data_IF_362609256046
#
_entry.id   IF_362609256046
#
_cell.length_a   1.000
_cell.length_b   1.000
_cell.length_c   1.000
_cell.angle_alpha   90.00
_cell.angle_beta   90.00
_cell.angle_gamma   90.00
#
_symmetry.space_group_name_H-M   'P 1'
#
loop_
_entity.id
_entity.type
_entity.pdbx_description
1 polymer ?
#
# COMPACT_ATOMS: atom_id res chain seq x y z
N UNK A 1 -21.01 -18.47 8.97
CA UNK A 1 -21.46 -18.98 7.58
C UNK A 1 -21.73 -18.44 6.79
N UNK A 2 -22.55 -17.40 7.39
CA UNK A 2 -23.00 -16.26 5.92
C UNK A 2 -21.69 -15.55 4.63
N UNK A 3 -20.28 -16.04 5.24
CA UNK A 3 -18.96 -15.20 4.54
C UNK A 3 -19.05 -16.60 4.04
N UNK A 4 -18.74 -17.53 4.27
CA UNK A 4 -18.82 -18.91 4.05
C UNK A 4 -17.29 -19.71 4.18
N UNK A 5 -16.95 -19.04 5.61
CA UNK A 5 -16.53 -19.90 6.28
C UNK A 5 -16.25 -19.97 8.26
N UNK A 6 -16.17 -21.28 8.54
CA UNK A 6 -16.71 -21.67 9.26
C UNK A 6 -15.95 -21.01 10.81
N UNK A 7 -16.44 -20.95 11.53
CA UNK A 7 -16.61 -20.27 12.86
C UNK A 7 -15.08 -21.21 13.67
N UNK A 8 -14.58 -22.27 13.64
CA UNK A 8 -12.82 -22.73 13.28
C UNK A 8 -11.68 -22.32 13.06
N UNK A 9 -12.63 -21.96 11.69
CA UNK A 9 -11.34 -21.27 10.33
C UNK A 9 -11.25 -20.22 10.95
N UNK A 10 -12.33 -19.51 11.44
CA UNK A 10 -12.21 -17.81 11.66
C UNK A 10 -11.18 -18.06 12.96
N UNK A 11 -11.87 -18.87 14.09
CA UNK A 11 -10.88 -18.65 15.07
C UNK A 11 -9.13 -19.37 15.41
N UNK A 12 -8.83 -20.03 14.41
CA UNK A 12 -7.44 -20.18 13.45
C UNK A 12 -6.99 -19.19 13.33
N UNK A 13 -7.58 -18.72 12.24
CA UNK A 13 -7.10 -17.09 12.05
C UNK A 13 -6.97 -16.39 12.97
N UNK A 14 -8.18 -15.72 13.90
CA UNK A 14 -7.95 -15.28 14.88
C UNK A 14 -6.30 -15.47 15.87
N UNK A 15 -6.35 -16.82 16.11
CA UNK A 15 -5.58 -17.33 16.76
C UNK A 15 -4.05 -16.55 15.96
N UNK A 16 -3.93 -17.20 14.67
CA UNK A 16 -3.14 -16.35 13.94
C UNK A 16 -2.46 -15.00 14.35
N UNK A 17 -3.28 -14.08 14.83
CA UNK A 17 -3.72 -12.67 14.79
C UNK A 17 -2.49 -12.32 15.98
N UNK A 18 -3.27 -13.71 17.32
CA UNK A 18 -2.73 -13.41 18.78
C UNK A 18 -1.44 -13.81 18.67
N UNK A 19 -0.95 -15.10 18.03
CA UNK A 19 0.05 -15.39 17.94
C UNK A 19 0.99 -14.31 17.49
N UNK A 20 0.87 -13.26 16.61
CA UNK A 20 1.36 -12.30 15.76
C UNK A 20 1.77 -11.19 16.91
N UNK A 21 0.94 -10.92 17.57
CA UNK A 21 0.64 -9.47 18.89
C UNK A 21 1.47 -10.50 19.76
N UNK A 22 1.40 -11.43 20.77
CA UNK A 22 2.31 -12.50 21.27
C UNK A 22 3.72 -12.16 21.10
N UNK A 23 3.98 -12.15 19.74
CA UNK A 23 5.58 -11.86 19.20
C UNK A 23 6.44 -10.37 20.10
N UNK A 24 5.84 -10.09 20.70
CA UNK A 24 5.76 -8.66 21.46
C UNK A 24 6.05 -7.54 20.78
N UNK A 25 6.60 -7.54 19.43
CA UNK A 25 6.70 -6.61 18.29
C UNK A 25 5.83 -5.17 17.88
N UNK A 26 4.93 -5.50 18.15
CA UNK A 26 3.34 -4.60 18.21
C UNK A 26 2.78 -4.09 19.33
N UNK A 27 2.56 -2.60 19.31
CA UNK A 27 1.74 -2.39 20.53
C UNK A 27 0.31 -2.76 20.23
N UNK A 28 -0.06 -2.56 18.52
CA UNK A 28 -1.27 -2.83 18.14
C UNK A 28 -1.27 -3.15 17.03
N UNK A 29 -2.41 -4.30 17.07
CA UNK A 29 -2.40 -5.18 15.67
C UNK A 29 -3.46 -5.08 15.51
N UNK A 30 -4.01 -4.37 14.36
CA UNK A 30 -5.71 -4.33 13.97
C UNK A 30 -5.92 -5.46 12.92
N UNK A 31 -6.63 -6.04 12.19
CA UNK A 31 -7.43 -6.77 11.44
C UNK A 31 -8.79 -6.68 11.05
N UNK A 32 -9.20 -6.65 9.61
CA UNK A 32 -10.51 -6.68 8.84
C UNK A 32 -10.04 -7.86 7.66
N UNK A 33 -10.86 -8.75 8.01
CA UNK A 33 -10.88 -9.66 6.66
C UNK A 33 -12.81 -9.85 6.35
N UNK A 34 -12.41 -9.99 4.99
CA UNK A 34 -13.64 -9.62 4.44
C UNK A 34 -13.76 -10.79 3.70
N UNK A 35 -14.49 -11.98 3.06
CA UNK A 35 -14.96 -13.01 2.39
C UNK A 35 -16.43 -12.90 1.97
N UNK A 36 -16.73 -13.38 0.46
CA UNK A 36 -17.47 -12.93 -0.09
C UNK A 36 -18.49 -11.80 -0.31
N UNK A 37 -17.61 -10.63 0.35
CA UNK A 37 -18.30 -9.23 0.38
C UNK A 37 -18.89 -8.65 1.89
N UNK A 38 -18.74 -10.09 2.80
CA UNK A 38 -18.80 -9.88 4.04
C UNK A 38 -17.88 -10.10 5.17
N UNK A 39 -18.15 -9.16 6.36
CA UNK A 39 -16.97 -9.05 7.42
C UNK A 39 -17.33 -10.34 8.15
N UNK A 40 -15.57 -11.54 8.07
CA UNK A 40 -15.85 -12.25 8.77
C UNK A 40 -15.12 -11.85 10.21
N UNK A 41 -14.93 -10.93 10.72
CA UNK A 41 -14.08 -10.13 11.73
C UNK A 41 -13.23 -8.42 11.63
N UNK A 42 -13.58 -7.86 12.50
CA UNK A 42 -13.07 -6.41 12.55
C UNK A 42 -12.90 -6.47 13.78
N UNK A 43 -11.28 -6.73 13.69
CA UNK A 43 -10.82 -6.79 15.40
C UNK A 43 -9.53 -6.47 15.60
N UNK A 44 -9.19 -5.29 16.60
CA UNK A 44 -7.70 -4.96 17.21
C UNK A 44 -7.49 -5.62 18.53
N UNK A 45 -6.05 -5.94 18.87
CA UNK A 45 -5.11 -6.30 19.63
C UNK A 45 -4.09 -4.76 20.27
N UNK A 46 -4.37 -4.20 21.63
CA UNK A 46 -3.39 -3.48 22.06
C UNK A 46 -3.82 -2.07 22.47
N UNK A 47 -2.97 -1.58 22.22
CA UNK A 47 -2.80 0.09 22.54
C UNK A 47 -2.39 1.02 21.46
N UNK A 48 -3.66 2.29 21.05
CA UNK A 48 -2.84 3.41 20.17
C UNK A 48 -1.77 3.99 20.62
N UNK A 49 -1.60 4.19 21.70
CA UNK A 49 -0.92 5.03 22.17
C UNK A 49 0.01 4.41 23.84
N UNK A 50 1.21 5.44 23.92
CA UNK A 50 1.25 5.09 25.41
C UNK A 50 1.64 3.65 25.33
N UNK A 51 2.83 3.08 26.58
CA UNK A 51 3.42 1.71 26.64
C UNK A 51 2.00 0.69 27.48
N UNK A 52 2.33 -0.70 27.16
CA UNK A 52 1.65 -1.71 27.92
C UNK A 52 1.08 -1.49 29.14
N UNK A 53 2.46 -1.43 29.73
CA UNK A 53 2.70 -0.52 31.62
C UNK A 53 2.39 0.83 31.95
N UNK A 54 1.92 1.52 31.25
CA UNK A 54 1.96 2.75 31.48
C UNK A 54 0.28 3.37 31.84
N UNK A 55 0.18 4.02 32.77
CA UNK A 55 -1.00 4.67 33.45
C UNK A 55 -1.59 5.56 32.11
N UNK A 56 -0.90 6.19 31.11
CA UNK A 56 -1.31 6.89 29.78
C UNK A 56 -1.93 6.03 28.59
N UNK A 57 -1.88 4.69 28.93
CA UNK A 57 -2.12 3.67 27.63
C UNK A 57 -3.22 3.64 27.44
N UNK A 58 -3.77 3.76 25.86
CA UNK A 58 -4.92 3.94 25.48
C UNK A 58 -5.13 2.76 24.70
N UNK A 59 -6.12 1.90 25.12
CA UNK A 59 -6.45 0.59 24.52
C UNK A 59 -7.23 0.90 22.88
N UNK A 60 -6.61 0.55 21.94
CA UNK A 60 -7.09 0.54 20.54
C UNK A 60 -8.80 -0.10 20.58
N UNK A 61 -9.59 0.33 19.37
CA UNK A 61 -10.37 -0.61 19.01
C UNK A 61 -10.45 -0.27 17.34
N UNK A 62 -11.23 -1.32 17.02
CA UNK A 62 -11.29 -1.67 15.43
C UNK A 62 -11.96 -0.17 14.34
N UNK A 63 -11.50 1.17 14.84
CA UNK A 63 -11.63 2.38 14.76
C UNK A 63 -10.94 3.34 14.64
N UNK A 64 -9.56 2.73 15.17
CA UNK A 64 -8.80 3.38 15.55
C UNK A 64 -8.02 3.64 14.09
N UNK A 65 -8.01 4.22 13.22
CA UNK A 65 -6.62 4.88 12.00
C UNK A 65 -5.48 4.47 12.49
N UNK A 66 -4.84 4.12 11.50
CA UNK A 66 -3.75 3.93 11.39
C UNK A 66 -3.20 4.27 10.09
N UNK A 67 -1.74 4.44 10.02
CA UNK A 67 -0.92 5.08 8.78
C UNK A 67 -0.85 3.62 8.04
N UNK A 68 -1.04 3.97 6.68
CA UNK A 68 -1.00 2.62 6.04
C UNK A 68 0.33 2.84 5.32
N UNK A 69 1.47 4.10 5.41
CA UNK A 69 2.79 3.72 4.71
C UNK A 69 2.50 3.16 3.61
N UNK A 70 3.79 2.81 2.30
CA UNK A 70 3.72 2.51 1.29
C UNK A 70 2.26 1.99 0.65
N UNK A 71 1.48 0.88 1.71
CA UNK A 71 0.37 1.06 0.91
C UNK A 71 -0.54 1.82 0.46
N UNK A 72 -0.34 3.15 1.24
CA UNK A 72 -1.11 4.21 0.25
C UNK A 72 -1.06 4.45 -1.42
N UNK A 73 0.13 3.84 -1.86
CA UNK A 73 0.48 3.63 -2.96
C UNK A 73 -0.49 3.18 -3.97
N UNK A 74 -1.17 2.06 -3.47
CA UNK A 74 -1.93 1.13 -4.41
C UNK A 74 -3.23 2.38 -4.67
N UNK A 75 -4.03 3.04 -3.17
CA UNK A 75 -5.09 3.82 -3.66
C UNK A 75 -4.31 5.03 -4.44
N UNK A 76 -3.24 5.69 -4.65
CA UNK A 76 -3.21 6.86 -5.05
C UNK A 76 -3.10 6.12 -6.70
N UNK A 77 -2.60 5.18 -6.75
CA UNK A 77 -2.01 4.59 -8.30
C UNK A 77 -3.55 4.47 -8.88
N UNK A 78 -5.04 4.00 -8.37
CA UNK A 78 -6.15 4.08 -8.28
C UNK A 78 -6.98 5.40 -9.07
N UNK A 79 -6.50 6.33 -8.08
CA UNK A 79 -6.68 7.68 -8.65
C UNK A 79 -6.70 7.82 -10.38
N UNK A 80 -5.36 7.24 -10.49
CA UNK A 80 -4.91 8.18 -11.74
C UNK A 80 -5.54 7.04 -12.50
N UNK A 81 -6.04 5.91 -12.59
CA UNK A 81 -6.96 4.79 -13.66
C UNK A 81 -8.30 5.57 -13.27
N UNK A 82 -8.63 6.14 -12.53
CA UNK A 82 -10.04 6.94 -12.73
C UNK A 82 -9.90 8.13 -13.49
N UNK A 83 -8.63 8.84 -13.11
CA UNK A 83 -8.18 9.74 -14.42
C UNK A 83 -8.40 9.55 -15.93
N UNK A 84 -7.72 8.32 -16.22
CA UNK A 84 -7.90 7.75 -17.57
C UNK A 84 -8.96 7.52 -17.90
N UNK A 85 -10.44 6.65 -16.75
CA UNK A 85 -11.31 6.47 -17.68
C UNK A 85 -12.16 7.72 -17.41
N UNK A 86 -12.08 9.07 -16.75
CA UNK A 86 -12.54 10.08 -17.29
C UNK A 86 -11.96 10.84 -18.56
N UNK A 87 -11.13 10.06 -19.23
CA UNK A 87 -10.39 10.74 -20.40
C UNK A 87 -9.47 11.87 -20.60
N UNK A 88 -9.07 12.63 -18.74
CA UNK A 88 -8.18 13.11 -18.84
C UNK A 88 -6.58 13.06 -18.98
N UNK A 89 -6.32 11.75 -18.64
CA UNK A 89 -5.14 11.20 -18.76
C UNK A 89 -5.31 9.38 -19.73
N UNK A 90 -4.36 9.65 -20.93
CA UNK A 90 -4.01 8.28 -20.98
C UNK A 90 -2.68 7.65 -20.53
N UNK A 91 -2.82 6.12 -20.04
CA UNK A 91 -1.51 5.65 -18.99
C UNK A 91 -0.77 5.35 -19.77
N UNK A 92 -0.89 5.27 -21.36
CA UNK A 92 0.23 4.90 -21.91
C UNK A 92 0.80 6.11 -22.34
N UNK A 93 0.51 7.72 -22.19
CA UNK A 93 1.01 9.06 -22.57
C UNK A 93 2.28 8.68 -21.78
N UNK A 94 3.22 9.56 -21.97
CA UNK A 94 4.74 9.97 -21.87
C UNK A 94 4.13 10.97 -20.61
N UNK A 95 4.86 10.57 -19.53
CA UNK A 95 4.84 11.46 -18.24
C UNK A 95 4.71 13.11 -18.62
N UNK A 96 5.63 13.47 -19.69
CA UNK A 96 6.36 15.04 -19.76
C UNK A 96 5.21 15.31 -20.89
N UNK A 97 4.18 14.65 -21.52
CA UNK A 97 2.76 15.04 -21.74
C UNK A 97 1.98 16.46 -21.21
N UNK A 98 2.10 15.94 -19.85
CA UNK A 98 1.21 16.52 -18.88
C UNK A 98 1.99 17.41 -17.89
N UNK A 99 3.51 17.19 -17.99
CA UNK A 99 3.93 17.83 -16.72
C UNK A 99 5.75 17.83 -17.56
N UNK A 100 5.46 18.91 -18.44
CA UNK A 100 7.12 18.75 -19.62
C UNK A 100 8.10 18.86 -18.70
N UNK A 101 8.60 19.65 -17.64
CA UNK A 101 9.58 19.63 -16.81
C UNK A 101 10.54 17.96 -16.49
N UNK A 102 9.26 17.48 -17.00
CA UNK A 102 9.79 15.38 -16.40
C UNK A 102 10.54 15.14 -17.96
N UNK A 103 10.57 15.56 -19.05
CA UNK A 103 11.50 15.18 -20.37
C UNK A 103 12.72 15.27 -19.77
N UNK A 104 13.35 15.40 -18.79
CA UNK A 104 14.66 15.79 -19.07
C UNK A 104 15.66 14.57 -18.43
N UNK A 105 16.94 14.54 -18.56
CA UNK A 105 17.24 13.00 -17.72
C UNK A 105 17.41 11.50 -18.57
N UNK A 106 16.43 11.75 -19.68
CA UNK A 106 16.37 10.52 -20.40
C UNK A 106 14.71 10.23 -19.90
N UNK A 107 13.76 10.98 -20.00
CA UNK A 107 12.53 10.32 -19.17
C UNK A 107 11.71 10.73 -19.88
N UNK A 108 12.08 11.01 -21.27
CA UNK A 108 10.82 11.67 -22.45
C UNK A 108 10.13 10.86 -22.85
N UNK A 109 9.96 9.61 -22.88
CA UNK A 109 9.64 8.40 -23.26
C UNK A 109 8.68 7.51 -21.95
N UNK A 110 9.26 8.44 -21.06
CA UNK A 110 8.65 7.14 -19.95
C UNK A 110 7.08 7.47 -19.51
N UNK A 111 6.21 6.46 -19.57
CA UNK A 111 4.89 6.23 -19.49
C UNK A 111 4.18 6.16 -18.32
N UNK A 112 3.10 7.16 -17.91
CA UNK A 112 2.30 6.72 -16.60
C UNK A 112 2.04 5.29 -16.13
N UNK A 113 2.11 4.35 -16.98
CA UNK A 113 2.14 3.03 -17.07
C UNK A 113 3.22 2.80 -16.32
N UNK A 114 4.30 3.00 -16.71
CA UNK A 114 5.54 2.65 -16.32
C UNK A 114 6.00 3.14 -15.25
N UNK A 115 5.25 4.12 -14.70
CA UNK A 115 5.55 5.35 -13.57
C UNK A 115 4.88 4.18 -12.50
N UNK A 116 3.77 4.01 -12.86
CA UNK A 116 3.14 3.29 -11.48
C UNK A 116 3.35 1.65 -11.70
N UNK A 117 4.07 1.28 -12.77
CA UNK A 117 4.97 -0.23 -12.47
C UNK A 117 6.03 -0.30 -12.00
N UNK A 118 7.01 1.09 -11.38
CA UNK A 118 8.50 1.23 -10.34
C UNK A 118 9.26 1.48 -11.90
N UNK A 119 8.72 1.64 -12.96
CA UNK A 119 9.66 1.37 -13.95
C UNK A 119 10.30 3.08 -14.64
N UNK A 120 10.01 3.71 -14.07
CA UNK A 120 10.25 5.41 -14.43
C UNK A 120 11.45 5.38 -14.21
N UNK A 121 12.69 4.54 -13.69
CA UNK A 121 14.03 5.06 -13.36
C UNK A 121 14.35 6.15 -11.99
N UNK A 122 13.33 6.30 -11.36
CA UNK A 122 13.77 7.61 -10.65
C UNK A 122 13.64 7.05 -9.01
N UNK A 123 13.97 6.20 -8.44
CA UNK A 123 13.49 5.45 -6.97
C UNK A 123 14.00 6.70 -6.11
N UNK A 124 14.33 7.41 -5.74
CA UNK A 124 14.85 8.32 -4.86
C UNK A 124 14.64 9.64 -5.36
N UNK A 125 14.97 10.62 -4.04
CA UNK A 125 15.44 11.97 -3.99
C UNK A 125 16.82 12.32 -3.74
N UNK A 126 17.33 11.85 -4.25
CA UNK A 126 19.19 11.92 -3.83
C UNK A 126 19.33 11.29 -2.80
N UNK A 127 20.59 11.59 -2.50
CA UNK A 127 21.59 11.10 -1.22
C UNK A 127 21.23 12.27 -0.34
N UNK A 128 21.45 11.92 1.11
CA UNK A 128 21.59 12.77 2.09
C UNK A 128 20.36 14.10 1.93
N UNK A 129 18.99 13.29 1.96
CA UNK A 129 18.08 14.65 1.94
C UNK A 129 17.61 15.26 2.92
N UNK A 130 17.67 16.33 3.47
CA UNK A 130 16.95 16.45 4.23
C UNK A 130 15.45 16.14 4.21
N UNK A 131 14.87 15.46 5.76
CA UNK A 131 13.62 15.13 5.83
C UNK A 131 12.68 16.26 5.76
N UNK A 132 12.67 17.60 5.99
CA UNK A 132 11.99 18.64 5.64
C UNK A 132 11.19 18.43 3.89
N UNK A 133 12.02 18.38 2.93
CA UNK A 133 12.09 18.29 1.57
C UNK A 133 11.06 17.32 1.07
N UNK A 134 10.21 16.59 2.01
CA UNK A 134 8.92 15.80 2.11
C UNK A 134 8.11 16.46 2.25
N UNK A 135 7.92 18.08 3.01
CA UNK A 135 6.63 18.43 3.10
C UNK A 135 6.80 19.45 1.99
N UNK A 136 8.30 19.65 1.14
CA UNK A 136 8.46 20.75 -0.60
C UNK A 136 7.96 20.18 -1.38
N UNK A 137 6.55 19.77 -1.85
CA UNK A 137 5.80 19.26 -2.85
C UNK A 137 6.72 20.20 -4.37
N UNK A 138 6.82 21.57 -4.60
CA UNK A 138 7.68 21.96 -5.47
C UNK A 138 8.81 21.33 -5.45
N UNK A 139 9.43 21.62 -4.85
CA UNK A 139 11.26 21.09 -4.27
C UNK A 139 11.22 19.77 -4.72
N UNK A 140 10.52 19.08 -4.45
CA UNK A 140 10.89 17.60 -4.43
C UNK A 140 10.69 17.18 -6.02
N UNK A 141 9.21 17.89 -6.40
CA UNK A 141 8.91 17.44 -7.97
C UNK A 141 9.95 18.23 -9.12
N UNK A 142 10.47 19.78 -8.44
CA UNK A 142 11.58 19.76 -8.88
C UNK A 142 12.95 18.96 -9.34
N UNK A 143 13.10 18.03 -8.30
CA UNK A 143 14.27 17.08 -8.00
C UNK A 143 14.11 16.05 -8.97
N UNK A 144 12.91 15.57 -8.91
CA UNK A 144 12.57 14.60 -9.82
C UNK A 144 12.48 14.93 -11.39
N UNK A 145 11.91 15.79 -11.65
CA UNK A 145 12.08 16.21 -12.80
C UNK A 145 13.33 15.93 -13.55
N UNK A 146 14.28 17.26 -12.33
CA UNK A 146 15.72 17.22 -12.84
C UNK A 146 16.70 15.66 -13.04
N UNK A 147 16.50 14.94 -12.18
CA UNK A 147 16.69 13.97 -12.09
C UNK A 147 17.40 12.98 -13.54
N UNK A 148 18.18 12.38 -13.60
CA UNK A 148 18.16 11.38 -14.66
C UNK A 148 17.99 9.90 -14.38
N UNK A 149 16.99 9.29 -15.30
CA UNK A 149 16.58 7.93 -15.11
C UNK A 149 17.70 6.82 -15.62
N UNK A 150 17.42 5.78 -13.75
CA UNK A 150 18.45 4.73 -14.03
C UNK A 150 17.80 3.86 -15.48
N UNK A 151 16.91 3.79 -15.92
CA UNK A 151 16.36 3.14 -17.12
C UNK A 151 15.76 4.23 -18.01
N UNK A 152 16.33 4.37 -19.35
CA UNK A 152 15.59 5.31 -20.18
C UNK A 152 14.61 4.37 -21.29
N UNK A 153 14.67 3.49 -21.12
CA UNK A 153 13.48 2.14 -21.92
C UNK A 153 12.42 1.61 -20.64
N UNK A 154 12.56 2.30 -19.16
CA UNK A 154 11.66 1.56 -18.41
C UNK A 154 10.97 0.18 -18.45
N UNK A 155 12.03 -0.87 -18.44
CA UNK A 155 12.29 -2.13 -18.35
C UNK A 155 12.24 -3.21 -17.49
N UNK A 156 12.81 -2.39 -16.43
CA UNK A 156 13.02 -3.15 -15.25
C UNK A 156 13.01 -2.15 -13.92
N UNK A 157 12.00 -2.91 -12.98
CA UNK A 157 11.40 -2.28 -11.67
C UNK A 157 12.53 -1.82 -11.04
N UNK A 158 12.08 -0.85 -10.51
CA UNK A 158 13.28 0.10 -9.55
C UNK A 158 12.09 0.91 -8.49
N UNK A 159 11.94 0.10 -7.20
CA UNK A 159 10.58 0.84 -6.32
C UNK A 159 10.84 1.94 -5.91
N UNK A 160 9.66 3.22 -6.06
CA UNK A 160 9.67 4.17 -5.75
C UNK A 160 8.94 4.63 -4.66
N UNK A 161 10.17 4.84 -3.47
CA UNK A 161 9.17 4.48 -2.15
C UNK A 161 8.67 5.89 -1.87
N UNK A 162 9.01 6.93 -2.87
CA UNK A 162 8.47 8.09 -2.52
C UNK A 162 8.29 8.97 -3.83
N UNK A 163 8.80 9.11 -4.84
CA UNK A 163 8.88 9.81 -6.07
C UNK A 163 7.71 9.83 -6.69
N UNK A 164 7.23 8.44 -6.96
CA UNK A 164 6.02 8.22 -7.56
C UNK A 164 4.87 9.39 -6.85
N UNK A 165 4.51 9.17 -6.25
CA UNK A 165 3.65 10.23 -5.26
C UNK A 165 3.58 11.68 -5.42
N UNK A 166 4.28 12.37 -5.71
CA UNK A 166 4.39 13.52 -6.53
C UNK A 166 4.13 13.81 -7.59
N UNK A 167 4.38 13.07 -8.43
CA UNK A 167 3.65 13.00 -10.19
C UNK A 167 2.45 12.59 -9.85
N UNK A 168 2.12 11.76 -9.34
CA UNK A 168 0.62 11.53 -9.21
C UNK A 168 0.15 12.23 -8.68
N UNK A 169 0.33 13.05 -7.58
CA UNK A 169 -0.52 14.10 -7.67
C UNK A 169 -0.15 15.14 -8.60
N UNK A 170 0.69 15.90 -9.16
CA UNK A 170 0.90 16.59 -9.82
C UNK A 170 -0.02 16.55 -10.97
N UNK A 171 -0.56 14.93 -11.65
CA UNK A 171 -1.12 14.40 -12.70
C UNK A 171 -2.70 14.94 -12.46
N UNK A 172 -2.91 14.46 -11.45
CA UNK A 172 -4.11 14.87 -10.83
C UNK A 172 -4.37 16.64 -10.69
N UNK A 173 -3.36 17.36 -10.05
CA UNK A 173 -3.54 19.03 -9.92
C UNK A 173 -3.47 19.57 -11.73
N UNK A 174 -2.56 19.28 -12.42
CA UNK A 174 -2.68 19.67 -13.91
C UNK A 174 -4.08 19.32 -14.71
N UNK A 175 -4.36 18.22 -14.18
CA UNK A 175 -5.36 17.55 -15.09
C UNK A 175 -6.73 18.33 -14.82
N UNK A 176 -6.81 18.11 -13.79
CA UNK A 176 -8.43 18.36 -12.94
C UNK A 176 -8.01 19.66 -11.76
N UNK A 177 -7.58 20.75 -11.95
CA UNK A 177 -7.23 21.44 -11.14
C UNK A 177 -7.26 21.13 -9.72
N UNK A 178 -7.85 20.01 -9.16
CA UNK A 178 -8.06 19.54 -7.55
C UNK A 178 -6.78 18.91 -7.03
N UNK A 179 -6.66 19.08 -5.53
CA UNK A 179 -5.62 18.53 -5.32
C UNK A 179 -5.89 16.98 -4.91
N UNK A 180 -5.22 16.26 -4.71
CA UNK A 180 -5.04 14.73 -4.68
C UNK A 180 -5.90 14.22 -3.21
N UNK A 181 -6.00 14.85 -2.27
CA UNK A 181 -7.10 14.47 -1.25
C UNK A 181 -8.30 15.34 -1.79
N UNK A 182 -8.88 16.24 -2.29
CA UNK A 182 -10.17 16.79 -3.09
C UNK A 182 -10.19 15.46 -4.00
N UNK A 183 -9.76 15.16 -4.92
CA UNK A 183 -10.07 13.91 -5.93
C UNK A 183 -10.23 12.63 -5.05
N UNK A 184 -9.25 12.00 -4.07
CA UNK A 184 -9.53 11.24 -3.41
C UNK A 184 -11.02 11.36 -2.54
N UNK A 185 -11.16 12.60 -1.97
CA UNK A 185 -12.67 12.50 -1.29
C UNK A 185 -13.66 12.44 -2.16
N UNK A 186 -13.37 13.12 -3.15
CA UNK A 186 -14.55 13.33 -4.56
C UNK A 186 -15.36 12.05 -5.10
N UNK A 187 -14.01 11.12 -5.07
CA UNK A 187 -14.58 9.69 -6.00
C UNK A 187 -14.40 8.84 -4.87
N UNK A 188 -13.82 8.33 -3.97
CA UNK A 188 -13.29 7.37 -3.21
C UNK A 188 -14.05 7.54 -1.83
N UNK A 189 -13.41 8.22 -1.29
CA UNK A 189 -14.29 8.43 0.66
C UNK A 189 -15.22 8.62 0.73
N UNK A 190 -15.71 10.16 0.23
CA UNK A 190 -17.25 10.43 0.07
C UNK A 190 -18.40 9.46 -0.44
N UNK A 191 -17.99 8.84 -1.89
CA UNK A 191 -19.00 7.80 -2.21
C UNK A 191 -18.91 6.57 -1.40
N UNK A 192 -17.70 6.36 -1.02
CA UNK A 192 -17.68 5.08 0.16
C UNK A 192 -18.18 4.91 1.60
N UNK A 193 -18.07 6.30 2.11
CA UNK A 193 -18.47 7.00 3.64
C UNK A 193 -18.24 6.26 4.54
N UNK A 194 -16.46 6.52 3.85
CA UNK A 194 -15.05 6.75 5.04
C UNK A 194 -15.22 7.59 5.62
N UNK A 195 -14.75 7.51 6.64
CA UNK A 195 -14.24 8.41 7.82
C UNK A 195 -12.69 9.06 7.76
N UNK A 196 -11.90 7.81 7.38
CA UNK A 196 -10.59 8.81 7.82
C UNK A 196 -10.20 8.40 6.56
N UNK A 197 -10.04 7.76 5.69
CA UNK A 197 -9.50 7.17 4.48
C UNK A 197 -8.88 8.20 3.53
N UNK A 198 -7.75 9.16 3.84
CA UNK A 198 -7.40 10.26 3.80
C UNK A 198 -5.79 10.56 3.58
N UNK A 199 -5.02 11.09 2.69
CA UNK A 199 -3.49 11.40 2.97
C UNK A 199 -3.52 12.71 4.23
N UNK A 200 -2.88 12.27 5.21
CA UNK A 200 -3.06 13.18 6.66
C UNK A 200 -3.98 13.32 7.56
N UNK A 201 -3.90 13.87 8.28
CA UNK A 201 -5.21 13.93 9.38
C UNK A 201 -5.21 15.65 10.00
N UNK A 202 -6.60 16.07 10.85
CA UNK A 202 -6.76 17.02 11.17
C UNK A 202 -6.24 16.58 12.28
N UNK A 203 -5.54 17.75 13.33
CA UNK A 203 -5.02 17.79 14.44
C UNK A 203 -6.30 16.89 15.35
N UNK A 204 -7.50 17.25 15.51
CA UNK A 204 -8.50 16.33 16.16
C UNK A 204 -7.98 14.70 16.14
N UNK A 205 -8.19 14.15 14.63
CA UNK A 205 -8.38 12.93 14.44
C UNK A 205 -7.09 12.33 14.24
N UNK A 206 -5.69 13.40 14.33
CA UNK A 206 -4.35 13.06 14.44
C UNK A 206 -4.14 12.32 16.12
N UNK A 207 -4.92 12.98 16.87
CA UNK A 207 -4.66 12.39 18.49
C UNK A 207 -5.20 11.00 18.56
N UNK A 208 -6.19 10.51 17.68
CA UNK A 208 -6.46 9.02 17.96
C UNK A 208 -6.37 8.35 16.70
N UNK A 209 -4.87 8.79 15.69
CA UNK A 209 -4.28 7.74 15.33
C UNK A 209 -3.53 6.82 16.11
N UNK A 210 -2.79 6.10 15.80
CA UNK A 210 -1.85 5.01 16.47
C UNK A 210 -0.78 5.05 16.62
N UNK A 211 -0.25 5.30 17.51
CA UNK A 211 1.56 5.56 17.76
C UNK A 211 1.78 4.64 17.10
N UNK A 212 2.66 5.24 16.29
CA UNK A 212 4.18 3.58 15.77
C UNK A 212 5.07 3.62 16.73
N UNK A 213 5.82 2.92 16.56
CA UNK A 213 7.24 2.41 17.78
C UNK A 213 8.47 1.34 16.65
N UNK A 214 9.32 1.97 17.25
CA UNK A 214 10.68 1.12 16.93
C UNK A 214 11.06 -0.07 17.76
N UNK A 215 10.77 -0.80 16.85
CA UNK A 215 10.95 -2.46 17.82
C UNK A 215 11.60 -3.52 17.28
N UNK A 216 12.23 -4.35 17.81
CA UNK A 216 12.86 -5.56 17.03
C UNK A 216 14.49 -5.14 17.02
N UNK A 217 15.36 -6.14 16.81
CA UNK A 217 16.41 -5.67 16.60
C UNK A 217 17.08 -4.34 15.63
N UNK A 218 17.80 -3.78 15.78
CA UNK A 218 18.74 -2.48 15.54
C UNK A 218 18.51 -2.49 13.73
N UNK A 219 18.53 -1.97 13.40
CA UNK A 219 19.02 -2.12 11.75
C UNK A 219 20.46 -1.33 11.56
N UNK A 220 21.48 -2.30 11.77
CA UNK A 220 22.69 -1.56 11.35
C UNK A 220 23.31 -2.27 10.19
N UNK A 221 24.13 -1.82 9.60
CA UNK A 221 25.65 -2.60 9.35
C UNK A 221 25.30 -2.17 7.46
N UNK A 222 25.37 -3.39 6.96
CA UNK A 222 25.21 -2.97 5.05
C UNK A 222 23.88 -2.98 5.31
N UNK A 223 22.63 -4.02 5.67
CA UNK A 223 22.07 -4.11 5.70
C UNK A 223 21.02 -2.86 5.96
N UNK A 224 21.56 -2.17 7.25
CA UNK A 224 20.60 -1.31 7.39
C UNK A 224 21.12 0.17 6.52
N UNK A 225 22.12 -0.07 5.66
CA UNK A 225 22.45 1.18 4.99
C UNK A 225 21.23 0.57 3.66
N UNK A 226 21.55 -0.58 3.33
CA UNK A 226 20.68 -0.97 2.42
C UNK A 226 18.69 -0.46 1.99
N UNK A 227 18.59 -0.74 3.93
CA UNK A 227 17.11 0.16 3.87
C UNK A 227 17.19 1.58 3.86
N UNK A 228 17.98 2.21 4.68
CA UNK A 228 18.14 3.42 4.11
C UNK A 228 18.16 4.48 3.10
N UNK A 229 18.76 3.38 1.91
CA UNK A 229 18.88 3.71 0.73
C UNK A 229 17.54 3.66 -0.15
N UNK A 230 17.10 2.43 0.70
CA UNK A 230 15.34 2.76 0.00
C UNK A 230 14.61 3.47 0.24
N UNK A 231 14.48 4.01 1.19
CA UNK A 231 13.93 4.96 1.85
C UNK A 231 14.09 6.09 2.27
N UNK A 232 14.97 6.54 1.85
CA UNK A 232 15.99 7.72 1.92
C UNK A 232 16.65 8.41 3.00
N UNK A 233 16.57 7.60 4.42
CA UNK A 233 16.84 8.16 5.80
C UNK A 233 17.09 6.84 6.54
N UNK A 234 18.10 7.02 7.72
CA UNK A 234 18.14 6.20 8.86
C UNK A 234 16.77 5.64 9.30
N UNK A 235 16.57 3.81 9.60
CA UNK A 235 15.40 3.25 9.68
C UNK A 235 14.81 4.01 11.01
N UNK A 236 15.46 4.33 12.32
CA UNK A 236 14.87 4.67 13.03
C UNK A 236 14.52 6.32 13.40
N UNK A 237 15.36 7.34 12.45
CA UNK A 237 14.73 8.32 12.37
C UNK A 237 13.44 8.34 11.40
N UNK A 238 12.89 7.55 10.59
CA UNK A 238 11.83 7.50 10.03
C UNK A 238 10.89 7.14 10.77
N UNK A 239 10.93 5.91 11.50
CA UNK A 239 9.43 6.17 13.06
C UNK A 239 9.49 7.16 13.66
N UNK A 240 10.71 7.47 14.36
CA UNK A 240 9.86 8.81 15.14
C UNK A 240 9.93 10.41 13.79
N UNK A 241 9.78 10.66 12.49
CA UNK A 241 9.48 11.61 11.60
C UNK A 241 8.10 10.87 11.77
N UNK A 242 7.41 9.62 11.46
CA UNK A 242 6.48 9.42 11.19
C UNK A 242 5.15 9.77 12.03
N UNK A 243 5.64 10.17 13.38
CA UNK A 243 4.84 9.77 14.96
C UNK A 243 4.83 11.92 15.00
N UNK A 244 5.68 12.71 14.28
CA UNK A 244 5.72 13.82 14.11
C UNK A 244 4.06 14.52 13.45
N UNK A 245 3.87 15.64 14.05
CA UNK A 245 2.68 16.12 13.42
C UNK A 245 2.89 16.52 12.18
N UNK A 246 3.93 17.05 11.46
CA UNK A 246 4.50 17.32 10.65
C UNK A 246 3.40 16.33 9.57
N UNK A 247 4.25 15.26 9.79
CA UNK A 247 4.28 14.10 8.92
C UNK A 247 2.79 13.34 9.09
N UNK A 248 1.89 13.60 10.33
CA UNK A 248 0.63 13.37 10.34
C UNK A 248 -0.31 14.16 9.69
N UNK A 249 0.16 15.52 9.55
CA UNK A 249 -0.94 16.18 8.75
C UNK A 249 -0.68 16.79 7.50
N UNK A 250 1.00 16.30 6.50
CA UNK A 250 1.06 16.27 5.33
C UNK A 250 0.56 15.84 4.41
N UNK A 251 0.07 15.94 2.80
CA UNK A 251 -0.25 15.04 1.60
C UNK A 251 0.76 14.48 1.53
N UNK A 252 0.70 13.07 1.69
CA UNK A 252 2.12 12.33 1.37
C UNK A 252 1.56 11.14 0.24
N UNK A 253 1.47 11.38 -0.77
CA UNK A 253 0.22 10.31 -1.40
C UNK A 253 0.94 8.58 -2.05
N UNK A 254 2.46 8.96 -1.21
CA UNK A 254 3.35 7.46 -1.52
C UNK A 254 3.18 6.75 0.19
N UNK A 255 3.05 7.99 1.12
CA UNK A 255 3.53 7.18 2.49
C UNK A 255 2.20 7.35 3.51
N UNK A 256 1.52 8.08 3.56
CA UNK A 256 0.46 8.60 4.51
C UNK A 256 -0.70 8.87 4.70
N UNK A 257 -1.28 7.73 3.76
CA UNK A 257 -2.95 7.69 3.67
C UNK A 257 -3.10 6.88 5.47
N UNK A 258 -3.91 7.63 6.13
CA UNK A 258 -4.86 7.11 7.37
C UNK A 258 -5.99 6.44 7.08
N UNK A 259 -5.92 5.18 7.63
CA UNK A 259 -7.76 4.65 7.57
C UNK A 259 -7.75 3.69 8.85
N UNK A 260 -8.51 3.10 8.79
CA UNK A 260 -9.27 1.52 9.55
C UNK A 260 -8.67 -0.03 9.05
N UNK A 261 -8.67 -0.38 9.57
CA UNK A 261 -8.58 -2.00 8.53
C UNK A 261 -9.64 -2.27 8.13
N UNK A 262 -10.88 -1.61 8.68
CA UNK A 262 -12.14 -2.00 7.73
C UNK A 262 -12.35 -1.21 6.53
N UNK A 263 -12.15 -0.03 6.79
CA UNK A 263 -12.16 1.34 5.56
C UNK A 263 -11.22 0.49 4.29
N UNK A 264 -9.90 0.15 4.92
CA UNK A 264 -9.11 -0.45 3.92
C UNK A 264 -9.29 -1.86 3.51
N UNK A 265 -10.15 -2.64 3.95
CA UNK A 265 -10.68 -3.52 3.24
C UNK A 265 -11.76 -3.61 2.31
N UNK A 266 -12.69 -2.21 2.81
CA UNK A 266 -13.74 -1.87 2.14
C UNK A 266 -13.34 -1.09 0.32
N UNK A 267 -11.92 -1.06 0.63
CA UNK A 267 -11.47 -0.28 -0.87
C UNK A 267 -10.87 -1.46 -1.42
N UNK A 268 -10.56 -2.52 -0.93
CA UNK A 268 -10.19 -3.57 -1.75
C UNK A 268 -11.34 -4.84 -2.12
N UNK A 269 -11.93 -5.08 -1.52
CA UNK A 269 -13.29 -4.99 -1.69
C UNK A 269 -14.00 -4.57 -2.67
N UNK A 270 -14.25 -3.24 -3.01
CA UNK A 270 -14.79 -2.40 -4.00
C UNK A 270 -14.01 -2.64 -5.48
N UNK A 271 -12.72 -3.60 -5.66
CA UNK A 271 -12.21 -3.73 -6.89
C UNK A 271 -12.38 -5.29 -6.26
N UNK A 272 -12.38 -5.88 -6.11
CA UNK A 272 -13.22 -7.13 -6.05
C UNK A 272 -14.30 -7.59 -6.45
N UNK A 273 -15.61 -6.61 -6.35
CA UNK A 273 -16.70 -6.22 -7.02
C UNK A 273 -16.87 -5.55 -8.26
N UNK A 274 -15.80 -5.62 -9.06
CA UNK A 274 -15.62 -4.98 -10.06
C UNK A 274 -16.06 -3.18 -10.21
N UNK A 275 -15.36 -3.00 -9.21
CA UNK A 275 -15.53 -1.51 -9.00
C UNK A 275 -17.00 -0.74 -8.43
N UNK A 276 -17.50 -2.19 -7.71
CA UNK A 276 -19.11 -1.66 -6.99
C UNK A 276 -18.65 -1.24 -5.44
N UNK A 277 -19.19 -0.53 -4.96
CA UNK A 277 -19.33 -0.59 -3.61
C UNK A 277 -21.13 -0.09 -3.28
N UNK A 278 -21.58 -1.27 -2.37
CA UNK A 278 -22.98 -1.68 -2.35
C UNK A 278 -23.46 -1.32 -4.09
N UNK A 279 -24.94 -0.48 -3.51
CA UNK A 279 -25.37 0.20 -4.99
C UNK A 279 -24.85 1.36 -6.09
N UNK A 280 -23.72 1.55 -5.18
CA UNK A 280 -22.65 2.67 -6.44
C UNK A 280 -21.82 1.81 -6.82
N UNK A 281 -21.71 2.00 -8.32
CA UNK A 281 -20.46 1.63 -9.30
C UNK A 281 -19.36 3.06 -9.08
N UNK A 282 -18.35 2.84 -8.18
CA UNK A 282 -16.71 4.12 -7.96
C UNK A 282 -15.93 4.02 -8.94
N UNK A 283 -15.80 3.02 -9.67
CA UNK A 283 -15.09 2.87 -10.95
C UNK A 283 -15.47 1.62 -11.95
N UNK A 284 -15.64 1.93 -12.76
CA UNK A 284 -15.83 0.82 -14.19
C UNK A 284 -15.24 -0.35 -13.88
N UNK A 285 -16.11 -1.38 -14.79
CA UNK A 285 -15.12 -3.19 -13.95
C UNK A 285 -13.94 -2.83 -15.06
N UNK A 286 -14.07 -2.34 -15.65
CA UNK A 286 -12.75 -2.98 -16.90
C UNK A 286 -11.18 -1.90 -16.33
N UNK A 287 -11.72 -0.65 -15.80
CA UNK A 287 -11.13 -0.03 -15.11
C UNK A 287 -10.17 -0.59 -14.00
N UNK A 288 -11.21 -1.09 -12.99
CA UNK A 288 -10.83 -2.09 -11.99
C UNK A 288 -10.37 -3.45 -12.70
N UNK A 289 -10.68 -3.88 -13.44
CA UNK A 289 -9.68 -5.41 -13.80
C UNK A 289 -8.19 -4.79 -14.56
N UNK A 290 -8.51 -3.63 -15.26
CA UNK A 290 -6.78 -3.21 -15.70
C UNK A 290 -5.97 -2.32 -14.66
N UNK A 291 -6.60 -2.17 -13.23
CA UNK A 291 -5.52 -1.71 -12.92
C UNK A 291 -4.96 -2.91 -11.88
N UNK A 292 -5.45 -3.92 -11.84
CA UNK A 292 -5.23 -5.51 -10.95
C UNK A 292 -4.28 -6.32 -11.84
N UNK A 293 -4.09 -6.26 -13.05
CA UNK A 293 -3.36 -7.23 -14.36
C UNK A 293 -1.84 -6.67 -14.23
N UNK A 294 -1.22 -7.83 -14.39
CA UNK A 294 0.45 -7.74 -14.64
C UNK A 294 0.82 -6.84 -15.53
N UNK A 295 2.06 -5.93 -15.18
CA UNK A 295 2.59 -4.83 -15.88
C UNK A 295 3.72 -5.80 -16.87
N UNK A 296 3.47 -7.08 -16.41
CA UNK A 296 5.32 -7.51 -16.98
C UNK A 296 5.46 -9.01 -16.01
N UNK A 297 6.57 -9.74 -16.28
CA UNK A 297 7.28 -10.74 -15.68
C UNK A 297 7.81 -10.46 -14.43
N UNK A 298 7.88 -11.63 -13.94
CA UNK A 298 8.58 -10.97 -12.14
C UNK A 298 10.13 -10.87 -12.58
N UNK A 299 10.60 -9.67 -12.02
CA UNK A 299 12.14 -9.88 -11.86
C UNK A 299 12.43 -9.05 -11.00
N UNK A 300 13.99 -8.69 -10.66
CA UNK A 300 14.70 -8.30 -9.62
C UNK A 300 14.46 -7.30 -9.29
N UNK A 301 13.41 -6.62 -8.81
CA UNK A 301 13.88 -4.95 -8.04
C UNK A 301 15.03 -4.40 -8.02
N UNK A 302 15.17 -3.33 -8.58
CA UNK A 302 16.39 -2.70 -8.39
C UNK A 302 17.01 -2.14 -6.88
N UNK A 303 15.53 -1.90 -6.19
CA UNK A 303 15.64 -0.87 -5.34
C UNK A 303 15.46 -1.89 -4.06
N UNK A 304 14.41 -2.80 -3.90
CA UNK A 304 14.14 -4.04 -2.83
C UNK A 304 15.04 -5.37 -2.84
N UNK A 305 16.11 -5.53 -3.87
CA UNK A 305 16.49 -6.86 -4.36
C UNK A 305 15.94 -7.35 -4.16
N UNK A 306 14.76 -7.98 -4.52
CA UNK A 306 13.59 -9.32 -4.46
C UNK A 306 13.14 -9.16 -5.88
N UNK A 307 12.66 -10.25 -6.16
CA UNK A 307 11.63 -10.98 -6.99
C UNK A 307 10.55 -10.36 -6.95
N UNK A 308 9.86 -9.53 -7.76
CA UNK A 308 8.84 -8.47 -7.73
C UNK A 308 8.03 -8.87 -8.85
N UNK A 309 6.54 -8.82 -9.07
CA UNK A 309 5.35 -8.85 -9.88
C UNK A 309 4.73 -7.46 -9.26
N UNK A 310 4.50 -6.91 -10.07
CA UNK A 310 4.09 -5.32 -10.14
C UNK A 310 2.43 -5.27 -11.34
N UNK A 311 1.61 -4.83 -10.73
CA UNK A 311 0.39 -3.87 -12.29
C UNK A 311 0.71 -2.97 -11.98
N UNK A 312 -0.02 -1.66 -12.52
CA UNK A 312 0.20 -0.55 -12.41
C UNK A 312 -0.64 0.10 -11.25
N UNK A 313 -0.10 -0.22 -10.32
CA UNK A 313 0.06 0.14 -9.18
C UNK A 313 -0.20 -0.60 -7.58
N UNK A 314 -0.05 -1.98 -7.78
CA UNK A 314 -0.47 -2.98 -6.63
C UNK A 314 0.90 -3.81 -7.18
N UNK A 315 1.15 -4.60 -5.70
CA UNK A 315 2.36 -5.24 -5.84
C UNK A 315 1.58 -6.69 -6.09
N UNK A 316 2.10 -7.83 -6.82
CA UNK A 316 0.95 -8.81 -7.08
C UNK A 316 1.60 -9.63 -6.09
N UNK A 317 0.35 -11.47 -6.12
CA UNK A 317 1.09 -12.24 -5.08
C UNK A 317 1.69 -13.26 -6.34
N UNK A 318 1.68 -14.90 -5.84
CA UNK A 318 3.15 -15.70 -6.71
C UNK A 318 2.74 -16.92 -6.31
N UNK A 319 3.02 -17.76 -7.23
CA UNK A 319 2.62 -19.36 -7.16
C UNK A 319 4.11 -19.78 -7.36
N UNK A 320 4.48 -20.63 -6.44
CA UNK A 320 3.69 -21.50 -5.51
C UNK A 320 3.31 -21.16 -4.20
N UNK A 321 4.55 -19.93 -3.76
CA UNK A 321 4.20 -19.00 -2.83
C UNK A 321 4.62 -17.83 -2.97
N UNK A 322 3.66 -16.67 -2.46
CA UNK A 322 3.66 -15.22 -2.64
C UNK A 322 3.86 -14.52 -1.54
N UNK A 323 3.47 -13.16 -1.27
CA UNK A 323 3.68 -12.10 -0.21
C UNK A 323 2.09 -12.48 0.12
N UNK A 324 1.30 -13.36 -0.03
CA UNK A 324 -0.45 -13.26 0.33
C UNK A 324 -0.39 -14.10 0.62
N UNK A 325 0.33 -15.55 0.56
CA UNK A 325 0.39 -16.91 0.82
C UNK A 325 0.53 -17.82 -0.45
N UNK A 326 0.28 -18.95 -0.12
CA UNK A 326 0.56 -19.97 -1.21
C UNK A 326 -0.83 -19.99 -2.19
N UNK A 327 -0.05 -19.99 -3.31
CA UNK A 327 -1.43 -20.40 -4.87
C UNK A 327 -1.51 -18.92 -4.42
N UNK A 328 -1.15 -17.63 -4.66
CA UNK A 328 -2.14 -16.47 -4.86
C UNK A 328 -1.49 -15.68 -5.92
N UNK A 329 -1.19 -16.17 -6.90
CA UNK A 329 -0.75 -15.90 -8.02
C UNK A 329 -1.81 -14.57 -8.55
N UNK A 330 -3.63 -14.57 -8.39
CA UNK A 330 -3.93 -13.52 -9.31
C UNK A 330 -4.21 -12.18 -7.72
N UNK A 331 -3.42 -12.54 -6.39
CA UNK A 331 -3.82 -11.55 -5.45
C UNK A 331 -2.62 -10.40 -5.96
N UNK A 332 -3.73 -9.56 -5.57
CA UNK A 332 -3.22 -8.22 -5.53
C UNK A 332 -3.26 -7.07 -4.12
N UNK A 333 -2.41 -6.23 -3.90
CA UNK A 333 -2.00 -5.57 -2.86
C UNK A 333 -1.03 -4.21 -2.62
N UNK A 334 -0.61 -4.31 -1.58
CA UNK A 334 0.76 -3.53 -1.30
C UNK A 334 1.37 -3.81 0.19
N UNK A 335 2.27 -3.81 0.60
CA UNK A 335 2.73 -3.64 1.88
C UNK A 335 3.02 -2.22 2.28
N UNK A 336 2.87 -2.01 3.40
CA UNK A 336 3.21 -0.90 3.86
C UNK A 336 4.73 -0.96 4.91
N UNK A 337 4.84 -0.08 6.03
CA UNK A 337 6.12 -0.19 6.50
C UNK A 337 6.17 -1.03 7.72
N UNK A 338 7.12 -1.81 7.68
CA UNK A 338 7.13 -3.09 8.19
C UNK A 338 5.69 -3.89 9.04
N UNK A 339 5.35 -4.88 8.57
CA UNK A 339 4.38 -6.28 8.17
C UNK A 339 2.88 -6.04 8.09
N UNK A 340 2.79 -4.22 7.76
CA UNK A 340 1.74 -3.75 7.23
C UNK A 340 1.33 -4.21 6.21
N UNK A 341 0.38 -5.04 5.63
CA UNK A 341 -0.09 -5.26 4.25
C UNK A 341 -1.72 -5.67 3.93
N UNK A 342 -1.98 -5.02 3.07
CA UNK A 342 -3.52 -4.80 2.83
C UNK A 342 -3.54 -5.60 0.98
N UNK A 343 -4.30 -6.90 0.92
CA UNK A 343 -4.58 -6.91 -0.33
C UNK A 343 -6.23 -7.52 -0.37
N UNK A 344 -6.57 -8.12 -1.76
CA UNK A 344 -7.06 -8.78 -2.45
C UNK A 344 -7.16 -9.75 -2.90
N UNK A 345 -7.71 -10.98 -2.93
CA UNK A 345 -7.45 -11.80 -3.43
C UNK A 345 -8.90 -12.67 -4.08
N UNK A 346 -8.86 -12.49 -5.34
CA UNK A 346 -9.78 -12.89 -6.45
C UNK A 346 -10.67 -14.59 -6.68
N UNK A 347 -9.41 -15.31 -6.35
CA UNK A 347 -9.48 -16.86 -6.31
C UNK A 347 -9.95 -17.08 -5.11
N UNK A 348 -9.77 -16.72 -3.56
CA UNK A 348 -10.62 -16.91 -2.61
C UNK A 348 -11.52 -16.01 -2.23
N UNK A 349 -11.80 -14.96 -3.15
CA UNK A 349 -13.04 -13.86 -2.88
C UNK A 349 -12.60 -13.10 -1.34
N UNK A 350 -11.10 -13.27 -1.16
CA UNK A 350 -11.29 -12.37 0.15
C UNK A 350 -10.62 -10.86 0.04
N UNK A 351 -10.78 -9.57 1.00
CA UNK A 351 -10.05 -8.48 1.43
C UNK A 351 -9.15 -8.64 3.04
N UNK A 352 -8.57 -8.35 2.68
CA UNK A 352 -7.55 -8.45 4.08
C UNK A 352 -6.93 -7.28 4.47
N UNK A 353 -7.00 -6.78 5.41
CA UNK A 353 -5.94 -5.23 6.12
C UNK A 353 -5.64 -5.90 7.26
N UNK A 354 -4.24 -6.05 7.42
CA UNK A 354 -3.69 -6.38 8.77
C UNK A 354 -2.59 -4.63 8.90
N UNK A 355 -3.11 -4.37 9.86
CA UNK A 355 -2.22 -2.75 10.29
C UNK A 355 -1.34 -3.00 11.26
N UNK A 356 -0.18 -2.77 11.73
CA UNK A 356 0.11 -2.48 13.24
C UNK A 356 0.88 -1.49 13.44
N UNK A 357 1.68 -1.13 14.67
CA UNK A 357 2.33 -0.17 14.98
C UNK A 357 3.78 -0.15 15.34
N UNK A 358 4.23 -1.38 15.57
CA UNK A 358 5.67 -1.60 15.81
C UNK A 358 6.12 -1.91 14.42
N UNK A 359 7.64 -1.38 14.39
CA UNK A 359 8.35 -1.07 13.40
C UNK A 359 9.95 -2.25 13.25
N UNK A 360 9.31 -3.61 13.72
CA UNK A 360 10.58 -4.36 13.70
C UNK A 360 10.95 -4.43 12.55
N UNK A 361 12.20 -4.89 11.84
CA UNK A 361 12.53 -5.13 10.23
C UNK A 361 12.69 -6.80 10.51
N UNK A 362 14.22 -7.05 11.93
CA UNK A 362 14.53 -8.38 12.41
C UNK A 362 14.13 -8.69 13.56
N UNK A 363 13.05 -9.69 13.70
CA UNK A 363 12.77 -10.42 15.00
C UNK A 363 11.77 -11.45 15.02
N UNK A 364 11.61 -11.78 16.48
CA UNK A 364 10.58 -12.59 16.19
C UNK A 364 9.50 -12.88 16.05
N UNK A 365 9.04 -11.51 15.39
CA UNK A 365 7.34 -11.75 14.89
C UNK A 365 7.82 -12.44 13.65
N UNK A 366 8.70 -13.00 12.60
CA UNK A 366 8.85 -13.01 11.20
C UNK A 366 7.95 -13.92 11.38
N UNK A 367 8.44 -15.38 12.12
CA UNK A 367 7.72 -16.61 12.31
C UNK A 367 6.84 -16.64 12.37
N UNK A 368 6.09 -15.34 12.82
CA UNK A 368 4.68 -15.32 13.35
C UNK A 368 3.67 -14.71 12.91
N UNK A 369 4.35 -13.97 11.66
CA UNK A 369 3.52 -12.95 10.34
C UNK A 369 3.63 -14.24 9.45
N UNK A 370 4.61 -14.93 9.09
CA UNK A 370 4.49 -15.66 7.68
C UNK A 370 3.40 -16.67 8.32
N UNK A 371 3.10 -17.38 9.26
CA UNK A 371 2.46 -18.48 9.81
C UNK A 371 1.03 -17.37 9.90
N UNK A 372 0.47 -16.54 10.38
CA UNK A 372 -0.52 -15.81 9.94
C UNK A 372 -1.13 -15.67 8.96
N UNK A 373 0.00 -15.27 7.70
CA UNK A 373 -0.70 -15.14 6.04
C UNK A 373 -0.83 -16.32 5.37
N UNK A 374 0.12 -17.48 6.12
CA UNK A 374 -0.02 -18.80 5.32
C UNK A 374 -1.27 -19.28 6.30
N UNK A 375 -1.93 -19.14 7.12
CA UNK A 375 -2.80 -19.19 8.19
C UNK A 375 -4.33 -18.61 7.17
N UNK A 376 -4.33 -17.64 6.93
CA UNK A 376 -5.18 -17.07 5.89
C UNK A 376 -5.41 -17.39 5.11
N UNK A 377 -4.15 -18.28 3.98
CA UNK A 377 -4.34 -18.61 2.75
C UNK A 377 -4.86 -20.32 2.51
N UNK A 378 -4.86 -20.83 3.83
CA UNK A 378 -5.05 -22.13 4.10
C UNK A 378 -6.66 -22.31 4.51
N UNK A 379 -7.00 -21.40 5.48
CA UNK A 379 -8.80 -21.24 5.99
C UNK A 379 -9.49 -20.44 5.09
N UNK A 380 -8.91 -20.20 4.26
CA UNK A 380 -10.02 -19.39 3.19
C UNK A 380 -9.68 -20.23 1.61
N UNK A 381 -10.01 -21.13 1.71
CA UNK A 381 -10.04 -21.89 0.74
C UNK A 381 -10.56 -20.99 -0.69
N UNK A 382 -9.81 -21.58 -1.90
CA UNK A 382 -10.45 -21.09 -3.13
C UNK A 382 -11.13 -21.47 -3.97
N UNK A 383 -12.02 -20.59 -4.31
CA UNK A 383 -13.48 -20.93 -4.60
C UNK A 383 -13.46 -20.68 -6.12
N UNK A 384 -12.77 -19.89 -6.71
CA UNK A 384 -12.66 -19.56 -8.11
C UNK A 384 -11.20 -20.09 -8.77
N UNK A 385 -10.83 -20.29 -9.93
CA UNK A 385 -9.85 -21.14 -11.15
C UNK A 385 -9.54 -20.09 -11.71
N UNK A 386 -9.07 -18.88 -11.80
CA UNK A 386 -8.96 -17.63 -12.58
C UNK A 386 -8.10 -18.46 -13.85
N UNK A 387 -7.02 -18.79 -13.54
CA UNK A 387 -6.48 -19.79 -14.72
C UNK A 387 -7.50 -20.45 -15.67
N UNK A 388 -8.10 -21.20 -15.00
CA UNK A 388 -8.82 -22.05 -15.76
C UNK A 388 -10.09 -21.64 -16.55
N UNK A 389 -10.61 -20.69 -15.90
CA UNK A 389 -11.67 -19.63 -16.63
C UNK A 389 -11.02 -18.20 -17.61
N UNK A 390 -9.72 -18.80 -17.78
CA UNK A 390 -8.76 -17.83 -19.06
C UNK A 390 -8.18 -16.50 -18.38
N UNK A 391 -8.16 -16.28 -17.16
CA UNK A 391 -7.74 -15.52 -16.88
C UNK A 391 -5.75 -15.10 -17.89
N UNK A 392 -4.90 -14.77 -18.27
CA UNK A 392 -3.88 -14.76 -18.86
C UNK A 392 -2.96 -14.93 -17.46
N UNK A 393 -2.01 -15.94 -17.33
CA UNK A 393 -0.69 -16.20 -16.81
C UNK A 393 0.85 -15.97 -17.93
N UNK A 394 1.34 -14.83 -17.56
CA UNK A 394 2.54 -14.68 -17.89
C UNK A 394 3.58 -15.73 -17.70
N UNK A 395 3.94 -16.77 -18.83
CA UNK A 395 5.14 -17.64 -18.16
C UNK A 395 6.38 -17.00 -17.51
N UNK A 396 6.46 -17.84 -16.72
CA UNK A 396 7.54 -17.66 -15.95
C UNK A 396 9.00 -17.62 -17.17
N UNK A 397 10.27 -16.84 -17.25
CA UNK A 397 11.42 -17.43 -18.04
C UNK A 397 12.20 -18.53 -17.38
#
# INVERSE_FOLDING_TARGET
DEAGLSEEAADAIWGGVQGFYQAGMHPLVSICLRRSGKIVFNRSIGYHSGDFDSPDAIVADFNTPVCLFSASKAISAVLLHLLAQQNKIHLLDPVCHYIPAFAVGGKANITIYQLLAHRAGVPGLGENVDPQLLYDREEALARICAAETTDKLGRNPAYHAITGGYIIEELIRVTTGLTIQQYLDRYIRKPMGMQYFRYGLNARDLKKAAVHRSTGLPVTGKFGNAISNVLGLEYEKIVDLCNSADFGRAVLPSANLYCTAEESTRFFQMLLDNGRYKDKQIMAPLTAYRAVQEAGKARLDGSLKLPMRYSPGFMLGGNPIGMYGSNSHFAYGHLGLANIICWADPERDIAVSLLNTGKPILGPHIPSFIRLIGGIAKHCPRVRDMEAAGVPVLAAD
#
